data_IF_251405523432
#
_entry.id   IF_251405523432
#
_cell.length_a   1.000
_cell.length_b   1.000
_cell.length_c   1.000
_cell.angle_alpha   90.00
_cell.angle_beta   90.00
_cell.angle_gamma   90.00
#
_symmetry.space_group_name_H-M   'P 1'
#
loop_
_entity.id
_entity.type
_entity.pdbx_description
1 polymer ?
#
# COMPACT_ATOMS: atom_id res chain seq x y z
N UNK A 1 -22.37 -2.92 -41.83
CA UNK A 1 -22.56 -1.94 -40.99
C UNK A 1 -22.15 -3.14 -39.65
N UNK A 2 -20.66 -3.20 -39.31
CA UNK A 2 -20.11 -3.82 -38.52
C UNK A 2 -20.26 -3.09 -36.97
N UNK A 3 -20.86 -3.55 -36.22
CA UNK A 3 -19.98 -2.79 -34.80
C UNK A 3 -19.08 -3.46 -34.04
N UNK A 4 -17.74 -2.45 -34.20
CA UNK A 4 -16.92 -2.67 -33.03
C UNK A 4 -17.43 -2.25 -31.99
N UNK A 5 -17.48 -3.75 -30.98
CA UNK A 5 -17.38 -3.21 -29.71
C UNK A 5 -15.92 -3.43 -29.45
N UNK A 6 -15.73 -2.39 -28.94
CA UNK A 6 -14.26 -2.40 -28.81
C UNK A 6 -14.44 -2.17 -26.95
N UNK A 7 -14.95 -3.58 -26.34
CA UNK A 7 -13.97 -3.86 -25.26
C UNK A 7 -13.20 -2.79 -24.52
N UNK A 8 -13.01 -1.93 -24.01
CA UNK A 8 -12.25 -1.18 -23.34
C UNK A 8 -11.58 -2.08 -22.23
N UNK A 9 -10.26 -2.13 -22.28
CA UNK A 9 -9.53 -3.53 -21.09
C UNK A 9 -9.94 -2.00 -19.95
N UNK A 10 -10.36 -3.23 -18.84
CA UNK A 10 -10.73 -2.49 -17.51
C UNK A 10 -9.58 -1.54 -17.23
N UNK A 11 -9.70 -0.60 -16.92
CA UNK A 11 -8.24 0.35 -15.98
C UNK A 11 -7.94 -0.28 -14.92
N UNK A 12 -6.06 -0.46 -14.53
CA UNK A 12 -5.50 -1.14 -14.07
C UNK A 12 -6.43 -0.25 -12.60
N UNK A 13 -6.12 -0.77 -11.37
CA UNK A 13 -6.12 -0.30 -10.03
C UNK A 13 -4.75 0.64 -9.82
N UNK A 14 -3.67 0.00 -10.06
CA UNK A 14 -2.47 1.04 -10.49
C UNK A 14 -1.97 0.84 -11.70
N UNK A 15 -1.67 1.81 -12.01
CA UNK A 15 -1.07 2.08 -13.09
C UNK A 15 0.03 3.23 -12.96
N UNK A 16 1.75 2.27 -13.00
CA UNK A 16 2.76 3.11 -12.71
C UNK A 16 3.82 3.13 -14.41
N UNK A 17 4.17 4.09 -15.16
CA UNK A 17 4.74 4.21 -16.37
C UNK A 17 6.10 5.23 -16.00
N UNK A 18 7.28 4.03 -16.48
CA UNK A 18 8.64 4.82 -16.61
C UNK A 18 9.05 5.74 -15.39
N UNK A 19 8.80 5.22 -14.09
CA UNK A 19 8.90 6.21 -12.98
C UNK A 19 11.13 6.19 -13.11
N UNK A 20 11.25 7.27 -12.84
CA UNK A 20 12.69 7.56 -12.24
C UNK A 20 12.41 8.57 -10.90
N UNK A 21 13.56 7.83 -10.43
CA UNK A 21 13.65 9.34 -8.68
C UNK A 21 15.39 9.01 -8.64
N UNK A 22 15.27 10.51 -8.42
CA UNK A 22 16.70 10.57 -8.25
C UNK A 22 17.01 10.96 -6.66
N UNK A 23 17.91 11.00 -5.52
CA UNK A 23 18.72 11.56 -4.51
C UNK A 23 19.44 12.38 -4.43
N UNK A 24 19.77 13.28 -4.40
CA UNK A 24 20.84 14.25 -4.04
C UNK A 24 21.22 14.50 -2.81
N UNK A 25 22.41 14.23 -2.47
CA UNK A 25 23.22 13.74 -0.86
C UNK A 25 24.38 14.29 -0.78
N UNK A 26 24.56 15.74 -1.11
CA UNK A 26 25.79 16.98 -1.34
C UNK A 26 26.39 16.62 -3.02
N UNK A 27 27.73 16.24 -2.47
CA UNK A 27 27.78 16.04 -4.73
C UNK A 27 27.62 14.65 -4.93
N UNK A 28 26.91 13.56 -4.32
CA UNK A 28 26.72 12.48 -4.93
C UNK A 28 24.97 12.14 -5.13
N UNK A 29 25.09 11.79 -6.44
CA UNK A 29 23.60 11.73 -7.23
C UNK A 29 23.09 10.06 -7.17
N UNK A 30 22.22 9.86 -6.66
CA UNK A 30 21.42 8.18 -6.57
C UNK A 30 20.64 8.49 -7.06
N UNK A 31 20.54 7.37 -8.35
CA UNK A 31 19.76 6.70 -9.11
C UNK A 31 18.53 5.65 -8.20
N UNK A 32 17.56 6.41 -7.77
CA UNK A 32 17.37 5.08 -7.01
C UNK A 32 16.05 4.48 -8.03
N UNK A 33 15.46 4.94 -8.84
CA UNK A 33 14.51 4.20 -10.22
C UNK A 33 14.79 4.73 -11.14
N UNK A 34 15.04 3.85 -12.31
CA UNK A 34 15.19 3.64 -13.76
C UNK A 34 14.27 3.36 -14.86
N UNK A 35 13.31 3.91 -14.78
CA UNK A 35 12.22 4.05 -15.87
C UNK A 35 11.22 2.66 -15.25
N UNK A 36 10.94 2.33 -13.75
CA UNK A 36 10.39 1.30 -13.46
C UNK A 36 8.74 1.31 -14.05
N UNK A 37 8.52 0.77 -14.37
CA UNK A 37 6.61 0.42 -14.88
C UNK A 37 6.21 -0.93 -14.25
N UNK A 38 5.22 -0.41 -13.48
CA UNK A 38 4.19 -1.80 -13.21
C UNK A 38 3.05 -1.14 -13.47
N UNK A 39 2.20 -1.74 -13.81
CA UNK A 39 0.68 -2.17 -13.61
C UNK A 39 0.13 -3.55 -12.84
N UNK A 40 -0.58 -3.06 -11.96
CA UNK A 40 -1.61 -3.92 -10.89
C UNK A 40 -3.06 -3.93 -11.49
N UNK A 41 -3.79 -4.88 -11.26
CA UNK A 41 -5.25 -4.88 -11.81
C UNK A 41 -5.91 -5.17 -10.10
N UNK A 42 -7.49 -4.45 -10.58
CA UNK A 42 -8.50 -4.91 -9.13
C UNK A 42 -8.23 -6.52 -9.31
N UNK A 43 -7.73 -6.72 -7.66
CA UNK A 43 -8.42 -7.71 -7.28
C UNK A 43 -6.51 -8.88 -7.20
N UNK A 44 -5.69 -8.10 -8.23
CA UNK A 44 -4.37 -8.74 -7.89
C UNK A 44 -3.66 -8.49 -6.76
N UNK A 45 -2.35 -9.48 -6.71
CA UNK A 45 -1.32 -9.39 -5.79
C UNK A 45 -0.20 -9.49 -5.84
N UNK A 46 0.57 -8.47 -6.08
CA UNK A 46 1.80 -8.61 -6.74
C UNK A 46 3.07 -8.67 -5.30
N UNK A 47 3.92 -9.02 -5.61
CA UNK A 47 5.15 -8.89 -4.62
C UNK A 47 6.44 -8.33 -5.21
N UNK A 48 7.15 -7.31 -4.81
CA UNK A 48 8.13 -6.90 -5.11
C UNK A 48 9.45 -7.05 -4.38
N UNK A 49 10.19 -7.39 -4.72
CA UNK A 49 11.41 -8.42 -4.11
C UNK A 49 12.10 -7.83 -4.59
N UNK A 50 13.60 -8.07 -4.07
CA UNK A 50 14.75 -7.54 -4.53
C UNK A 50 15.89 -7.01 -2.95
N UNK A 51 16.99 -6.90 -3.64
CA UNK A 51 18.52 -6.78 -2.46
C UNK A 51 18.18 -5.55 -1.74
N UNK A 52 18.55 -5.30 -0.12
CA UNK A 52 18.58 -4.06 0.36
C UNK A 52 19.31 -2.92 -0.68
N UNK A 53 18.91 -2.05 -0.70
CA UNK A 53 18.83 -1.01 -1.60
C UNK A 53 18.19 -0.91 -2.81
N UNK A 54 17.96 -2.17 -3.14
CA UNK A 54 17.76 -1.98 -4.71
C UNK A 54 16.46 -0.86 -5.40
N UNK A 55 15.52 0.16 -4.29
CA UNK A 55 14.84 0.91 -4.57
C UNK A 55 13.72 0.32 -4.60
N UNK A 56 12.99 -0.64 -3.38
CA UNK A 56 11.74 -1.00 -3.19
C UNK A 56 10.87 -0.17 -2.57
N UNK A 57 11.28 0.54 -1.38
CA UNK A 57 10.60 1.37 -0.24
C UNK A 57 10.36 3.00 -0.92
N UNK A 58 11.67 3.37 -1.96
CA UNK A 58 11.02 4.68 -3.05
C UNK A 58 9.77 4.59 -3.82
N UNK A 59 10.24 3.18 -4.42
CA UNK A 59 9.10 2.34 -5.38
C UNK A 59 7.70 2.57 -4.80
N UNK A 60 7.69 1.85 -3.34
CA UNK A 60 6.36 2.17 -2.44
C UNK A 60 5.80 3.52 -1.91
N UNK A 61 6.80 4.65 -2.00
CA UNK A 61 6.77 5.58 -1.73
C UNK A 61 5.77 6.78 -2.90
N UNK A 62 6.54 6.52 -4.17
CA UNK A 62 6.16 6.89 -5.38
C UNK A 62 4.24 6.21 -5.68
N UNK A 63 4.53 5.25 -5.21
CA UNK A 63 2.87 4.27 -5.72
C UNK A 63 2.35 5.27 -4.77
N UNK A 64 2.48 5.42 -3.67
CA UNK A 64 1.37 6.01 -2.45
C UNK A 64 1.67 7.46 -2.82
N UNK A 65 2.37 7.96 -3.84
CA UNK A 65 2.48 9.65 -3.63
C UNK A 65 2.57 10.31 -2.35
N UNK A 66 3.64 9.61 -1.72
CA UNK A 66 4.74 10.33 -0.51
C UNK A 66 5.82 10.69 -1.30
N UNK A 67 6.41 10.39 -2.11
CA UNK A 67 7.17 10.42 -2.60
C UNK A 67 6.54 11.07 -4.80
N UNK A 68 7.43 12.33 -4.99
CA UNK A 68 7.07 12.87 -6.30
C UNK A 68 8.38 11.90 -7.11
N UNK A 69 7.78 11.06 -8.16
CA UNK A 69 8.89 10.46 -9.14
C UNK A 69 9.50 12.20 -9.91
N UNK A 70 10.86 11.95 -9.97
CA UNK A 70 11.54 13.43 -11.26
C UNK A 70 11.05 12.55 -13.06
N UNK A 71 10.91 11.27 -12.97
CA UNK A 71 9.95 11.25 -14.01
C UNK A 71 8.99 9.70 -14.09
N UNK A 72 8.35 10.46 -15.08
CA UNK A 72 7.23 8.75 -15.46
C UNK A 72 5.48 9.53 -14.95
N UNK A 73 4.91 8.68 -14.60
CA UNK A 73 3.86 8.48 -13.90
C UNK A 73 3.06 7.88 -13.61
N UNK A 74 2.42 8.16 -12.05
CA UNK A 74 1.22 6.99 -11.28
C UNK A 74 0.04 7.76 -11.50
N UNK A 75 -1.04 6.53 -11.60
CA UNK A 75 -2.15 6.42 -11.44
C UNK A 75 -2.79 5.64 -10.69
N UNK A 76 -3.86 5.77 -9.67
CA UNK A 76 -4.38 4.88 -8.61
C UNK A 76 -6.00 4.81 -9.15
N UNK A 77 -6.83 3.91 -9.28
CA UNK A 77 -7.95 3.78 -9.76
C UNK A 77 -7.99 4.77 -11.04
N UNK A 78 -7.12 4.35 -11.92
CA UNK A 78 -7.54 5.76 -12.67
C UNK A 78 -7.61 7.32 -12.84
N UNK A 79 -7.28 7.46 -11.62
CA UNK A 79 -6.59 9.30 -10.71
C UNK A 79 -5.13 9.26 -10.93
N UNK A 80 -4.81 10.73 -11.44
CA UNK A 80 -3.50 10.92 -11.49
C UNK A 80 -2.93 11.31 -10.16
N UNK A 81 -1.85 9.99 -9.58
CA UNK A 81 -1.23 10.68 -8.44
C UNK A 81 -0.12 11.92 -8.48
N UNK A 82 0.33 11.44 -9.47
CA UNK A 82 2.03 12.40 -9.81
C UNK A 82 1.45 13.89 -10.71
N UNK A 83 2.28 14.74 -10.44
CA UNK A 83 2.38 15.64 -11.43
C UNK A 83 1.07 16.56 -10.78
N UNK A 84 1.05 16.55 -9.49
CA UNK A 84 -0.52 17.27 -9.08
C UNK A 84 0.26 17.49 -7.30
N UNK A 85 -0.35 19.15 -7.06
CA UNK A 85 -0.10 19.30 -5.87
C UNK A 85 -0.47 18.97 -4.92
N UNK A 86 0.41 18.93 -4.18
CA UNK A 86 0.55 18.03 -2.46
C UNK A 86 -0.96 17.76 -1.98
N UNK A 87 -1.85 18.77 -2.25
CA UNK A 87 -3.34 18.61 -1.73
C UNK A 87 -4.06 17.73 -2.42
N UNK A 88 -3.83 17.54 -3.67
CA UNK A 88 -4.52 16.96 -4.74
C UNK A 88 -3.96 15.59 -4.21
N UNK A 89 -2.53 15.47 -4.21
CA UNK A 89 -2.31 14.12 -3.64
C UNK A 89 -2.76 13.26 -2.37
N UNK A 90 -2.46 13.93 -1.45
CA UNK A 90 -3.17 13.77 -0.33
C UNK A 90 -4.51 13.25 -0.60
N UNK A 91 -5.50 14.23 -0.92
CA UNK A 91 -6.80 13.91 -1.36
C UNK A 91 -7.11 12.02 -2.35
N UNK A 92 -6.01 11.88 -3.72
CA UNK A 92 -6.29 10.60 -4.00
C UNK A 92 -5.81 9.75 -3.10
N UNK A 93 -4.65 9.81 -2.50
CA UNK A 93 -4.04 8.91 -1.22
C UNK A 93 -5.04 8.36 -0.30
N UNK A 94 -5.33 9.76 0.02
CA UNK A 94 -7.01 9.22 1.65
C UNK A 94 -8.13 8.47 1.27
N UNK A 95 -8.35 8.18 -0.35
CA UNK A 95 -9.34 8.04 -0.58
C UNK A 95 -9.29 6.27 -1.26
N UNK A 96 -7.94 6.57 -2.14
CA UNK A 96 -7.81 5.33 -2.71
C UNK A 96 -6.57 4.63 -2.55
N UNK A 97 -6.13 5.07 -1.50
CA UNK A 97 -4.34 4.07 -1.12
C UNK A 97 -4.79 3.85 0.33
N UNK A 98 -4.55 2.17 0.53
CA UNK A 98 -4.02 2.43 1.65
C UNK A 98 -2.78 1.49 2.14
N UNK A 99 -1.82 2.10 3.39
CA UNK A 99 -0.53 2.22 3.05
C UNK A 99 -0.05 1.57 4.86
N UNK A 100 0.36 0.40 4.51
CA UNK A 100 0.95 -0.48 5.73
C UNK A 100 1.91 -0.43 5.97
N UNK A 101 3.08 0.24 6.51
CA UNK A 101 4.20 -0.27 6.58
C UNK A 101 4.84 -0.91 7.68
N UNK A 102 6.35 -1.13 8.01
CA UNK A 102 6.63 -2.08 8.98
C UNK A 102 6.66 -1.98 10.05
N UNK A 103 7.34 -0.29 10.61
CA UNK A 103 6.55 0.00 11.73
C UNK A 103 5.23 0.75 11.15
N UNK A 104 4.05 -0.43 12.47
CA UNK A 104 2.72 0.58 11.68
C UNK A 104 2.74 1.67 11.68
N UNK A 105 2.12 2.47 11.37
CA UNK A 105 1.48 3.92 10.94
C UNK A 105 0.18 4.52 11.71
N UNK A 106 0.39 4.54 12.83
CA UNK A 106 -0.51 4.89 14.77
C UNK A 106 0.08 5.79 14.84
N UNK A 107 -0.71 6.46 15.36
CA UNK A 107 -0.37 8.03 16.13
C UNK A 107 -0.40 7.61 17.35
N UNK A 108 0.57 8.20 18.11
CA UNK A 108 0.66 6.98 19.75
C UNK A 108 -0.35 7.93 20.63
N UNK A 109 -0.57 8.99 20.76
CA UNK A 109 -1.83 9.53 21.10
C UNK A 109 -3.12 8.89 20.97
N UNK A 110 -3.35 9.00 20.22
CA UNK A 110 -4.53 8.30 19.76
C UNK A 110 -4.83 6.80 20.03
N UNK A 111 -6.39 5.91 20.24
CA UNK A 111 -6.56 4.75 20.68
C UNK A 111 -6.88 4.62 19.22
N UNK A 112 -6.69 2.85 19.00
CA UNK A 112 -7.00 2.15 17.94
C UNK A 112 -8.12 2.56 17.04
N UNK A 113 -8.67 2.95 17.69
CA UNK A 113 -10.00 3.37 16.76
C UNK A 113 -10.60 5.49 16.45
N UNK A 114 -9.58 5.54 17.26
CA UNK A 114 -9.28 6.67 17.01
C UNK A 114 -8.19 7.59 15.69
N UNK A 115 -7.29 6.24 15.66
CA UNK A 115 -6.45 6.11 14.36
C UNK A 115 -7.16 5.59 13.47
N UNK A 116 -8.38 4.69 13.20
CA UNK A 116 -8.96 4.55 11.92
C UNK A 116 -10.12 5.75 11.50
N UNK A 117 -10.66 6.40 12.49
CA UNK A 117 -11.70 7.50 12.07
C UNK A 117 -10.63 8.46 11.93
N UNK A 118 -9.20 9.07 12.05
CA UNK A 118 -8.85 10.00 11.62
C UNK A 118 -8.37 9.97 10.50
N UNK A 119 -7.95 8.43 9.76
CA UNK A 119 -7.74 8.08 8.52
C UNK A 119 -9.12 8.53 7.38
N UNK A 120 -10.07 8.37 8.01
CA UNK A 120 -11.73 8.53 7.38
C UNK A 120 -11.86 9.91 7.29
N UNK A 121 -11.39 10.74 8.32
CA UNK A 121 -11.60 12.13 8.30
C UNK A 121 -10.47 12.67 7.45
N UNK A 122 -9.65 11.97 6.92
CA UNK A 122 -8.75 12.69 6.25
C UNK A 122 -9.09 12.58 4.37
N UNK A 123 -9.65 11.37 4.41
CA UNK A 123 -10.92 11.18 3.05
C UNK A 123 -12.38 11.89 3.45
N UNK A 124 -12.55 12.84 4.43
CA UNK A 124 -14.04 13.50 4.52
C UNK A 124 -14.87 12.49 4.49
N UNK A 125 -14.86 11.36 5.00
CA UNK A 125 -15.92 10.23 5.28
C UNK A 125 -15.70 9.72 6.72
N UNK A 126 -16.57 10.06 7.04
CA UNK A 126 -16.10 9.47 8.46
C UNK A 126 -17.64 8.40 8.61
N UNK A 127 -17.16 7.05 8.86
CA UNK A 127 -18.70 6.02 8.67
C UNK A 127 -18.16 5.06 10.49
N UNK A 128 -18.76 5.00 11.71
CA UNK A 128 -18.17 4.45 12.61
C UNK A 128 -18.77 3.51 13.03
N UNK A 129 -19.96 3.06 12.27
CA UNK A 129 -20.34 1.29 12.05
C UNK A 129 -19.44 1.04 11.14
N UNK A 130 -18.83 1.14 10.54
CA UNK A 130 -17.64 0.91 9.62
C UNK A 130 -16.63 0.82 10.49
N UNK A 131 -16.39 1.60 11.33
CA UNK A 131 -14.71 1.48 12.10
C UNK A 131 -15.38 0.51 12.96
N UNK A 132 -16.56 0.08 13.47
CA UNK A 132 -16.70 -1.31 14.34
C UNK A 132 -16.40 -2.37 13.80
N UNK A 133 -17.11 -2.71 12.44
CA UNK A 133 -17.05 -3.92 11.55
C UNK A 133 -15.81 -4.13 11.38
N UNK A 134 -15.02 -3.08 10.74
CA UNK A 134 -13.66 -3.06 10.18
C UNK A 134 -12.54 -3.68 11.75
N UNK A 135 -13.16 -3.45 12.88
CA UNK A 135 -12.03 -3.65 13.62
C UNK A 135 -12.57 -5.39 14.43
N UNK A 136 -13.56 -5.26 14.10
CA UNK A 136 -14.24 -7.26 14.47
C UNK A 136 -13.68 -7.72 13.42
N UNK A 137 -14.09 -7.56 12.24
CA UNK A 137 -13.30 -8.34 10.76
C UNK A 137 -11.43 -8.90 11.26
N UNK A 138 -11.19 -7.25 11.62
CA UNK A 138 -9.59 -7.93 12.11
C UNK A 138 -9.36 -8.24 13.32
N UNK A 139 -9.99 -8.78 14.50
CA UNK A 139 -9.96 -9.20 15.12
C UNK A 139 -9.22 -8.71 16.03
N UNK A 140 -9.37 -7.21 16.36
CA UNK A 140 -8.87 -5.84 17.18
C UNK A 140 -9.94 -5.27 18.22
N UNK A 141 -11.03 -5.69 18.02
CA UNK A 141 -12.18 -4.86 18.46
C UNK A 141 -12.05 -4.90 20.09
N UNK A 142 -11.66 -5.25 20.70
CA UNK A 142 -11.36 -5.67 22.48
C UNK A 142 -10.49 -4.58 22.70
N UNK A 143 -9.59 -4.50 21.88
CA UNK A 143 -8.42 -2.80 21.65
C UNK A 143 -8.83 -2.15 21.44
N UNK A 144 -10.03 -1.29 20.52
CA UNK A 144 -10.45 -0.33 20.16
C UNK A 144 -9.96 1.29 20.98
N UNK A 145 -10.39 0.64 22.19
CA UNK A 145 -9.96 1.60 23.13
C UNK A 145 -8.38 1.74 23.60
N UNK A 146 -7.60 1.04 23.39
CA UNK A 146 -6.19 1.06 24.00
C UNK A 146 -5.02 2.02 22.52
N UNK A 147 -4.59 2.62 23.37
CA UNK A 147 -3.54 3.19 22.57
C UNK A 147 -2.00 2.45 22.13
N UNK A 148 -0.83 2.51 20.67
CA UNK A 148 -0.51 1.72 20.89
C UNK A 148 1.22 1.09 20.97
N UNK A 149 1.20 2.05 22.55
CA UNK A 149 1.89 1.42 23.69
C UNK A 149 1.94 0.68 24.40
N UNK A 150 0.24 -0.10 24.28
CA UNK A 150 -0.20 -1.02 24.91
C UNK A 150 -0.78 -2.23 24.25
N UNK A 151 -0.42 -1.97 23.26
CA UNK A 151 -0.50 -3.57 21.85
C UNK A 151 0.88 -4.16 21.70
N UNK A 152 0.21 -5.20 22.08
CA UNK A 152 1.24 -6.53 21.64
C UNK A 152 1.60 -6.40 20.00
N UNK A 153 3.06 -6.57 19.55
CA UNK A 153 3.46 -6.59 17.60
C UNK A 153 2.18 -7.08 17.01
N UNK A 154 1.59 -8.20 16.95
CA UNK A 154 0.56 -8.80 16.58
C UNK A 154 -0.88 -7.67 16.47
N UNK A 155 -1.18 -7.27 17.66
CA UNK A 155 -2.27 -6.29 17.45
C UNK A 155 -2.02 -5.08 17.19
N UNK A 156 -1.08 -4.72 17.02
CA UNK A 156 0.15 -3.02 16.56
C UNK A 156 -0.05 -3.63 14.74
N UNK A 157 0.40 -4.60 14.44
CA UNK A 157 -0.07 -4.85 12.89
C UNK A 157 -1.26 -4.78 12.43
N UNK A 158 -2.60 -5.43 13.24
CA UNK A 158 -3.89 -5.79 13.10
C UNK A 158 -4.31 -4.08 12.95
N UNK A 159 -3.58 -3.27 13.86
CA UNK A 159 -4.35 -1.86 14.05
C UNK A 159 -4.06 -1.48 12.79
N UNK A 160 -2.92 -1.01 12.21
CA UNK A 160 -1.99 -0.33 11.39
C UNK A 160 -2.70 -0.92 9.82
N UNK A 161 -3.37 -2.10 9.72
CA UNK A 161 -4.06 -2.79 8.63
C UNK A 161 -5.50 -2.06 8.52
N UNK A 162 -5.85 -1.91 10.12
CA UNK A 162 -6.94 -1.52 10.36
C UNK A 162 -7.16 0.02 9.79
N UNK A 163 -5.89 0.89 10.02
CA UNK A 163 -5.87 2.37 9.52
C UNK A 163 -5.82 2.51 8.28
N UNK A 164 -4.94 1.77 7.28
CA UNK A 164 -4.89 1.06 5.97
C UNK A 164 -6.37 1.04 4.79
N UNK A 165 -6.95 0.29 5.63
CA UNK A 165 -8.10 -0.29 4.91
C UNK A 165 -9.37 0.79 5.68
N UNK A 166 -9.11 1.94 6.51
CA UNK A 166 -10.17 2.79 6.79
C UNK A 166 -11.17 2.96 5.93
N UNK A 167 -10.61 2.98 4.74
CA UNK A 167 -11.47 4.12 3.48
C UNK A 167 -11.58 3.27 2.13
N UNK A 168 -11.84 2.03 2.09
CA UNK A 168 -11.90 0.80 1.23
C UNK A 168 -10.84 1.40 0.09
N UNK A 169 -9.42 1.50 0.19
CA UNK A 169 -8.19 1.65 -0.60
C UNK A 169 -8.73 0.78 -2.27
N UNK A 170 -8.51 1.20 -3.42
CA UNK A 170 -8.24 0.87 -4.60
C UNK A 170 -7.10 -0.15 -4.55
N UNK A 171 -5.97 0.39 -3.57
CA UNK A 171 -4.91 0.02 -3.81
C UNK A 171 -4.10 0.25 -2.36
N UNK A 172 -4.01 -1.36 -1.84
CA UNK A 172 -3.62 -1.40 -0.60
C UNK A 172 -1.67 -1.55 -0.63
N UNK A 173 -1.02 -1.29 -0.33
CA UNK A 173 0.50 -0.86 -0.22
C UNK A 173 0.81 -1.61 1.10
N UNK A 174 1.53 -2.47 1.21
CA UNK A 174 2.94 -2.97 2.51
C UNK A 174 4.06 -3.21 2.33
N UNK A 175 4.58 -2.72 2.87
CA UNK A 175 6.12 -2.45 3.55
C UNK A 175 6.39 -3.67 4.48
N UNK A 176 7.03 -4.67 4.02
CA UNK A 176 7.66 -5.97 5.10
C UNK A 176 6.78 -5.71 6.32
N UNK A 177 5.59 -6.61 5.80
CA UNK A 177 4.10 -6.47 7.03
C UNK A 177 4.24 -7.28 7.75
N UNK A 178 5.18 -8.40 7.69
CA UNK A 178 5.37 -8.97 8.74
C UNK A 178 7.33 -9.70 8.95
N UNK A 179 7.88 -8.36 8.97
CA UNK A 179 9.38 -8.46 9.47
C UNK A 179 9.45 -8.71 10.80
N UNK A 180 8.55 -8.27 11.61
CA UNK A 180 8.69 -8.02 13.10
C UNK A 180 7.55 -9.04 13.65
N UNK A 181 7.09 -9.61 13.01
CA UNK A 181 6.03 -10.42 14.09
C UNK A 181 6.46 -12.46 13.85
N UNK A 182 5.76 -12.55 14.75
CA UNK A 182 5.94 -14.93 15.30
C UNK A 182 5.21 -15.33 13.60
N UNK A 183 5.57 -16.53 13.20
CA UNK A 183 4.84 -16.84 12.35
C UNK A 183 3.69 -17.29 12.06
N UNK A 184 2.93 -17.48 13.25
CA UNK A 184 1.44 -17.46 12.99
C UNK A 184 0.61 -16.51 13.05
N UNK A 185 0.95 -15.30 13.60
CA UNK A 185 0.98 -13.77 13.41
C UNK A 185 1.03 -12.95 11.99
N UNK A 186 2.23 -13.59 11.60
CA UNK A 186 2.65 -13.35 10.14
C UNK A 186 1.34 -14.07 9.05
N UNK A 187 1.49 -15.05 9.92
CA UNK A 187 0.39 -15.79 8.67
C UNK A 187 -0.89 -15.20 8.57
N UNK A 188 -1.68 -14.98 10.03
CA UNK A 188 -2.57 -13.91 9.92
C UNK A 188 -2.97 -12.75 9.17
N UNK A 189 -1.62 -12.11 9.08
CA UNK A 189 -1.77 -10.87 8.24
C UNK A 189 -1.64 -10.75 6.97
N UNK A 190 -0.64 -11.93 6.42
CA UNK A 190 -0.77 -12.58 4.68
C UNK A 190 -2.60 -12.89 4.55
N UNK A 191 -2.81 -13.90 5.02
CA UNK A 191 -4.62 -14.21 5.13
C UNK A 191 -5.35 -13.07 5.10
N UNK A 192 -5.23 -11.96 5.42
CA UNK A 192 -5.87 -10.77 5.55
C UNK A 192 -5.58 -10.29 4.34
N UNK A 193 -4.39 -9.63 4.38
CA UNK A 193 -3.75 -8.99 2.82
C UNK A 193 -4.81 -10.09 1.57
N UNK A 194 -4.41 -11.08 1.81
CA UNK A 194 -5.02 -11.97 0.38
C UNK A 194 -6.57 -11.86 -0.02
N UNK A 195 -7.17 -11.62 1.65
CA UNK A 195 -8.59 -11.30 1.49
C UNK A 195 -8.72 -10.46 1.20
N UNK A 196 -8.10 -8.87 1.08
CA UNK A 196 -8.46 -7.73 0.98
C UNK A 196 -8.69 -8.01 -1.02
N UNK A 197 -7.64 -8.30 -1.06
CA UNK A 197 -7.17 -8.80 -3.02
C UNK A 197 -8.27 -9.63 -3.68
N UNK A 198 -9.28 -10.80 -3.08
CA UNK A 198 -10.72 -11.03 -3.07
C UNK A 198 -12.00 -10.73 -3.24
N UNK A 199 -11.53 -9.34 -2.23
CA UNK A 199 -12.72 -8.65 -2.14
C UNK A 199 -11.95 -7.24 -3.51
N UNK A 200 -11.61 -7.26 -4.11
CA UNK A 200 -11.35 -6.44 -5.31
C UNK A 200 -10.55 -5.35 -5.33
N UNK A 201 -9.69 -5.05 -4.11
CA UNK A 201 -8.21 -4.41 -3.60
C UNK A 201 -6.93 -4.76 -4.70
N UNK A 202 -6.32 -3.85 -5.39
CA UNK A 202 -5.07 -4.49 -5.95
C UNK A 202 -4.07 -4.80 -4.87
N UNK A 203 -3.39 -5.38 -4.84
CA UNK A 203 -2.06 -5.66 -3.02
C UNK A 203 -0.70 -5.49 -3.99
N UNK A 204 -0.06 -4.56 -3.41
CA UNK A 204 1.44 -4.60 -4.00
C UNK A 204 2.42 -5.22 -2.66
N UNK A 205 3.05 -5.88 -2.45
CA UNK A 205 4.18 -6.40 -1.03
C UNK A 205 5.17 -5.80 -1.35
N UNK A 206 5.64 -5.45 -0.37
CA UNK A 206 7.42 -5.48 -0.45
C UNK A 206 7.47 -6.02 0.33
N UNK A 207 8.81 -7.08 -0.07
CA UNK A 207 9.47 -7.85 1.39
C UNK A 207 10.52 -8.68 0.54
N UNK A 208 11.09 -9.24 1.35
CA UNK A 208 12.74 -10.11 1.19
C UNK A 208 11.97 -11.49 1.57
N UNK A 209 10.77 -11.78 2.08
CA UNK A 209 10.30 -12.93 2.62
C UNK A 209 9.86 -13.77 1.37
N UNK A 210 10.27 -14.87 1.24
CA UNK A 210 10.06 -15.54 -0.23
C UNK A 210 9.18 -16.79 -0.17
N UNK A 211 8.17 -16.78 1.49
CA UNK A 211 7.52 -17.09 1.96
C UNK A 211 6.06 -16.51 1.69
N UNK A 212 6.18 -14.94 2.24
CA UNK A 212 5.00 -13.89 1.94
C UNK A 212 5.33 -13.76 0.38
N UNK A 213 6.36 -13.58 -0.55
CA UNK A 213 5.98 -13.90 -2.05
C UNK A 213 5.37 -14.89 -2.71
N UNK A 214 5.61 -15.97 -2.03
CA UNK A 214 4.67 -17.18 -2.81
C UNK A 214 3.12 -16.99 -2.81
N UNK A 215 2.85 -16.05 -2.00
CA UNK A 215 1.12 -15.92 -1.91
C UNK A 215 0.50 -14.89 -2.93
N UNK A 216 1.46 -14.05 -3.76
CA UNK A 216 1.53 -13.50 -4.70
C UNK A 216 1.21 -13.93 -5.85
N UNK A 217 0.16 -13.02 -6.99
CA UNK A 217 -0.43 -13.95 -8.34
C UNK A 217 0.80 -14.11 -9.17
N UNK A 218 1.80 -12.63 -8.77
CA UNK A 218 3.27 -11.69 -9.78
C UNK A 218 3.81 -12.00 -8.52
N UNK A 219 5.50 -11.92 -8.64
CA UNK A 219 6.55 -11.40 -8.33
C UNK A 219 7.14 -10.76 -9.38
N UNK A 220 7.90 -9.36 -8.80
CA UNK A 220 8.57 -8.91 -9.66
C UNK A 220 9.90 -8.59 -9.02
N UNK A 221 10.80 -8.50 -9.28
CA UNK A 221 12.30 -8.32 -9.12
C UNK A 221 12.75 -7.09 -9.42
N UNK A 222 13.03 -6.02 -8.38
CA UNK A 222 13.71 -4.72 -8.33
C UNK A 222 15.12 -5.28 -7.93
N UNK A 223 16.30 -4.55 -8.83
CA UNK A 223 17.44 -4.87 -8.96
C UNK A 223 18.18 -3.54 -9.45
N UNK A 224 18.84 -2.65 -8.61
CA UNK A 224 19.62 -1.44 -8.82
C UNK A 224 18.46 -0.28 -9.56
N UNK A 225 17.49 -0.22 -8.90
CA UNK A 225 16.36 0.82 -9.42
C UNK A 225 15.94 0.34 -10.96
N UNK A 226 15.86 -0.98 -11.34
CA UNK A 226 14.93 -1.20 -12.44
C UNK A 226 14.02 -2.66 -12.10
N UNK A 227 13.14 -2.52 -13.14
CA UNK A 227 12.58 -4.11 -12.73
C UNK A 227 13.72 -5.07 -13.65
N UNK A 228 13.90 -6.51 -13.11
CA UNK A 228 14.78 -7.29 -13.87
C UNK A 228 14.23 -9.02 -14.35
N UNK A 229 12.80 -9.24 -13.74
CA UNK A 229 11.88 -9.61 -14.15
C UNK A 229 10.09 -9.79 -13.67
#
# INVERSE_FOLDING_TARGET
MMSVDATASPVPALLATDLYRFYHAGDDETLALRGVSLAVEAGETVAVIGPSGSGKSTLLACLAGLDEPDGGMVHVAGVPMSRQSEAERARVRARNVGVLFQSANLVEHLSVRANVIASQQLARKVDRARVDTLLDRLGIADRAGARPSELSGGETARAGLAVALANEPALLLADEPTGELDSATAARVVERLKAEADRGAAVVLVTHNAELAAIADRVVELHDGAIVQ
#
